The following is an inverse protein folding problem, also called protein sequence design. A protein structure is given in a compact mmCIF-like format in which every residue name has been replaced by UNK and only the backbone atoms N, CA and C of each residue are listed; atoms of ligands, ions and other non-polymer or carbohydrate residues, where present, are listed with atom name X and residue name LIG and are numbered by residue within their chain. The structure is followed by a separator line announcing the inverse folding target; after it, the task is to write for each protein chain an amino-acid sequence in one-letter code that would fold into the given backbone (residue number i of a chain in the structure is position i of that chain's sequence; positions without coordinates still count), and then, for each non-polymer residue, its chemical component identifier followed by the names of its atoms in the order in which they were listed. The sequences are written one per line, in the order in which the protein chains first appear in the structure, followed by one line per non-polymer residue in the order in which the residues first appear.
data_IF_719177326932
#
_entry.id   IF_719177326932
#
_cell.length_a   1.000
_cell.length_b   1.000
_cell.length_c   1.000
_cell.angle_alpha   90.00
_cell.angle_beta   90.00
_cell.angle_gamma   90.00
#
_symmetry.space_group_name_H-M   'P 1'
#
loop_
_entity.id
_entity.type
_entity.pdbx_description
1 polymer ?
#
# COMPACT_ATOMS: atom_id res chain seq x y z
N UNK A 1 8.98 -15.55 -12.65
CA UNK A 1 7.34 -15.50 -11.19
C UNK A 1 8.57 -15.66 -9.84
N UNK A 2 7.66 -14.54 -8.95
CA UNK A 2 8.65 -13.84 -7.93
C UNK A 2 9.14 -15.17 -7.03
N UNK A 3 8.76 -16.18 -6.96
CA UNK A 3 9.17 -17.41 -6.16
C UNK A 3 10.22 -17.96 -7.07
N UNK A 4 10.02 -17.91 -8.72
CA UNK A 4 11.24 -18.60 -8.98
C UNK A 4 12.48 -17.86 -9.22
N UNK A 5 12.19 -16.63 -9.23
CA UNK A 5 13.13 -15.29 -9.48
C UNK A 5 13.57 -15.35 -7.77
N UNK A 6 13.30 -15.36 -6.83
CA UNK A 6 14.03 -14.97 -5.45
C UNK A 6 14.05 -16.44 -4.96
N UNK A 7 12.96 -17.43 -4.74
CA UNK A 7 13.30 -19.15 -4.21
C UNK A 7 11.16 -18.71 -3.15
N UNK A 8 10.92 -20.08 -2.83
CA UNK A 8 9.67 -20.06 -1.94
C UNK A 8 9.53 -19.26 -0.73
N UNK A 9 9.97 -18.68 -0.13
CA UNK A 9 10.08 -17.52 0.79
C UNK A 9 10.10 -16.55 0.30
N UNK A 10 10.10 -15.74 -0.64
CA UNK A 10 9.64 -14.79 -0.95
C UNK A 10 8.51 -14.85 -2.02
N UNK A 11 7.69 -15.78 -1.74
CA UNK A 11 6.27 -16.07 -2.24
C UNK A 11 5.09 -14.88 -1.66
N UNK A 12 4.53 -13.95 -2.27
CA UNK A 12 3.72 -13.40 -1.70
C UNK A 12 2.52 -14.32 -0.99
N UNK A 13 2.72 -13.91 0.24
CA UNK A 13 1.09 -14.61 0.89
C UNK A 13 -0.29 -13.91 0.10
N UNK A 14 -0.16 -12.78 0.08
CA UNK A 14 -1.75 -11.57 -0.44
C UNK A 14 -1.07 -11.03 -1.77
N UNK A 15 -1.96 -10.49 -2.75
CA UNK A 15 -1.64 -9.73 -3.98
C UNK A 15 -2.75 -8.83 -4.19
N UNK A 16 -2.67 -7.76 -3.52
CA UNK A 16 -3.92 -6.84 -3.54
C UNK A 16 -3.55 -5.86 -4.76
N UNK A 17 -4.84 -5.45 -5.69
CA UNK A 17 -5.18 -5.03 -7.27
C UNK A 17 -5.45 -3.85 -6.54
N UNK A 18 -4.77 -3.20 -6.89
CA UNK A 18 -5.37 -1.29 -6.85
C UNK A 18 -4.94 -0.10 -7.90
N UNK A 19 -6.25 0.98 -8.34
CA UNK A 19 -5.87 1.51 -9.26
C UNK A 19 -4.52 2.23 -9.23
N UNK A 20 -3.93 2.60 -7.71
CA UNK A 20 -3.37 3.54 -7.55
C UNK A 20 -2.66 3.31 -5.56
N UNK A 21 -1.31 3.99 -6.65
CA UNK A 21 -0.66 3.71 -5.01
C UNK A 21 -0.51 5.15 -3.95
N UNK A 22 0.05 5.05 -2.92
CA UNK A 22 0.54 6.02 -2.36
C UNK A 22 1.43 7.19 -2.65
N UNK A 23 1.55 8.08 -3.23
CA UNK A 23 2.68 8.87 -4.05
C UNK A 23 3.11 10.36 -3.12
N UNK A 24 4.48 10.99 -2.88
CA UNK A 24 4.25 11.79 -2.84
C UNK A 24 4.35 12.69 -4.12
N UNK A 25 4.34 14.41 -4.09
CA UNK A 25 4.10 15.30 -4.87
C UNK A 25 5.29 14.91 -6.21
N UNK A 26 6.23 14.11 -5.69
CA UNK A 26 7.57 13.70 -6.51
C UNK A 26 7.64 12.76 -6.54
N UNK A 27 6.95 11.76 -7.08
CA UNK A 27 6.41 10.77 -7.40
C UNK A 27 6.92 9.19 -7.36
N UNK A 28 7.41 9.46 -5.69
CA UNK A 28 8.39 8.46 -4.70
C UNK A 28 6.74 7.58 -3.62
N UNK A 29 6.85 6.26 -4.01
CA UNK A 29 6.13 5.19 -3.33
C UNK A 29 6.55 5.35 -2.17
N UNK A 30 4.78 6.12 -0.88
CA UNK A 30 5.20 6.42 0.51
C UNK A 30 4.64 4.63 0.94
N UNK A 31 5.61 3.69 0.81
CA UNK A 31 5.48 2.32 1.34
C UNK A 31 4.99 2.46 2.95
N UNK A 32 5.52 2.90 3.87
CA UNK A 32 5.12 3.30 4.90
C UNK A 32 3.40 2.90 5.27
N UNK A 33 2.58 3.92 4.61
CA UNK A 33 1.31 3.84 4.36
C UNK A 33 1.05 2.57 3.77
N UNK A 34 1.43 2.05 3.20
CA UNK A 34 0.87 0.80 2.67
C UNK A 34 1.04 -0.12 3.93
N UNK A 35 2.08 -0.57 4.73
CA UNK A 35 2.50 -1.09 5.83
C UNK A 35 1.26 -0.46 6.87
N UNK A 36 0.79 0.77 7.47
CA UNK A 36 0.01 1.36 7.85
C UNK A 36 -1.16 0.34 7.79
N UNK A 37 -1.76 1.01 7.01
CA UNK A 37 -3.39 0.68 6.23
C UNK A 37 -3.57 -1.00 6.68
N UNK A 38 -2.51 -1.62 6.61
CA UNK A 38 -2.40 -3.25 6.52
C UNK A 38 -2.52 -3.83 7.74
N UNK A 39 -1.41 -2.81 8.68
CA UNK A 39 -1.68 -3.39 10.28
C UNK A 39 -2.50 -2.78 11.08
N UNK A 40 -2.41 -1.54 11.01
CA UNK A 40 -3.03 -0.90 12.27
C UNK A 40 -4.35 0.02 11.55
N UNK A 41 -4.47 -0.04 10.74
CA UNK A 41 -6.23 0.45 9.90
C UNK A 41 -6.44 1.62 9.93
N UNK A 42 -4.89 2.35 10.84
CA UNK A 42 -4.92 4.05 11.05
C UNK A 42 -4.16 4.34 10.38
N UNK A 43 -3.59 5.55 9.40
CA UNK A 43 -2.16 6.25 9.38
C UNK A 43 -2.25 7.35 9.79
N UNK A 44 -0.73 7.55 10.50
CA UNK A 44 -0.10 8.33 12.03
C UNK A 44 1.24 8.43 10.55
N UNK A 45 1.25 10.10 11.39
CA UNK A 45 2.83 11.19 10.76
C UNK A 45 1.86 11.74 10.45
N UNK A 46 3.20 12.35 9.19
CA UNK A 46 3.17 13.76 8.00
C UNK A 46 2.73 12.79 7.19
N UNK A 47 1.63 12.81 6.19
CA UNK A 47 1.14 13.24 4.87
C UNK A 47 1.02 14.15 3.64
N UNK A 48 0.98 15.40 4.48
CA UNK A 48 1.10 16.43 3.51
C UNK A 48 2.05 17.00 2.19
N UNK A 49 2.62 15.68 2.34
CA UNK A 49 3.30 15.63 0.17
C UNK A 49 3.20 14.38 -0.24
N UNK A 50 1.72 14.03 0.04
CA UNK A 50 1.05 13.41 -0.92
C UNK A 50 0.63 13.87 -2.08
N UNK A 51 0.51 13.08 -2.98
CA UNK A 51 -0.51 14.04 -4.14
C UNK A 51 -1.66 13.98 -4.40
N UNK A 52 -2.14 12.80 -3.38
CA UNK A 52 -4.22 12.48 -3.54
C UNK A 52 -4.03 11.79 -2.27
N UNK A 53 -4.86 12.32 -1.52
CA UNK A 53 -5.61 12.15 0.72
C UNK A 53 -6.37 10.54 0.23
N UNK A 54 -7.18 10.79 -0.93
CA UNK A 54 -8.31 9.87 -1.57
C UNK A 54 -7.56 8.20 -1.41
N UNK A 55 -6.77 8.28 -1.61
CA UNK A 55 -5.70 6.90 -1.94
C UNK A 55 -6.08 6.02 -0.90
N UNK A 56 -5.39 6.81 -0.11
CA UNK A 56 -5.47 6.41 1.41
C UNK A 56 -6.66 5.36 1.98
N UNK A 57 -8.09 6.26 1.47
CA UNK A 57 -9.58 5.91 2.03
C UNK A 57 -9.68 4.64 1.04
N UNK A 58 -9.32 4.81 -0.25
CA UNK A 58 -9.52 3.70 -1.16
C UNK A 58 -9.07 2.63 -0.75
N UNK A 59 -7.95 2.63 -0.50
CA UNK A 59 -6.72 1.30 -0.13
C UNK A 59 -7.07 0.62 1.18
N UNK A 60 -7.66 1.21 2.15
CA UNK A 60 -8.52 0.92 3.43
C UNK A 60 -9.80 0.35 3.23
N UNK A 61 -10.85 0.77 2.22
CA UNK A 61 -12.12 0.26 1.65
C UNK A 61 -11.86 -0.99 1.23
N UNK A 62 -10.93 -0.96 0.32
CA UNK A 62 -10.63 -2.39 -0.55
C UNK A 62 -10.56 -3.60 0.65
N UNK A 63 -10.35 -3.43 1.84
CA UNK A 63 -10.00 -4.72 3.10
C UNK A 63 -11.41 -4.93 3.91
N UNK A 64 -12.64 -4.20 3.37
CA UNK A 64 -13.58 -4.76 3.81
C UNK A 64 -15.23 -5.36 3.56
N UNK A 65 -14.03 -5.08 1.95
CA UNK A 65 -14.99 -6.56 0.91
C UNK A 65 -14.80 -7.62 0.92
N UNK A 66 -13.73 -8.01 1.18
CA UNK A 66 -13.48 -10.18 1.33
C UNK A 66 -13.77 -10.70 2.49
#
# INVERSE_FOLDING_TARGET
WVAHEIGAFARPEEIRFTEALPKTRSGKIMRRLLREIVTSHTVTGDVTTLEDMGVITRLASQHDED
#
